data_IF_735912343641
#
_entry.id   IF_735912343641
#
_cell.length_a   1.000
_cell.length_b   1.000
_cell.length_c   1.000
_cell.angle_alpha   90.00
_cell.angle_beta   90.00
_cell.angle_gamma   90.00
#
_symmetry.space_group_name_H-M   'P 1'
#
loop_
_entity.id
_entity.type
_entity.pdbx_description
1 polymer ?
#
# COMPACT_ATOMS: atom_id res chain seq x y z
N UNK A 1 -1.49 0.16 28.74
CA UNK A 1 -2.49 1.15 27.06
C UNK A 1 -1.39 1.49 26.14
N UNK A 2 -0.47 2.48 26.67
CA UNK A 2 0.73 2.83 25.67
C UNK A 2 1.36 1.69 25.01
N UNK A 3 1.71 0.89 25.31
CA UNK A 3 3.04 0.26 25.15
C UNK A 3 2.28 -1.04 24.41
N UNK A 4 0.68 -1.16 24.34
CA UNK A 4 -0.42 -2.08 23.45
C UNK A 4 -0.35 -1.17 22.15
N UNK A 5 -0.86 -0.23 22.50
CA UNK A 5 -1.15 1.11 21.24
C UNK A 5 0.12 0.74 20.04
N UNK A 6 1.70 1.15 20.90
CA UNK A 6 2.49 0.79 20.35
C UNK A 6 2.98 -0.47 19.03
N UNK A 7 2.40 -1.77 20.19
CA UNK A 7 2.78 -2.96 19.61
C UNK A 7 1.79 -3.51 18.50
N UNK A 8 0.54 -2.79 18.88
CA UNK A 8 -0.54 -3.03 17.55
C UNK A 8 -0.05 -2.00 16.46
N UNK A 9 0.52 -0.71 16.70
CA UNK A 9 0.52 0.05 15.22
C UNK A 9 1.86 -0.52 14.45
N UNK A 10 2.85 -1.19 15.44
CA UNK A 10 4.10 -1.87 14.95
C UNK A 10 3.67 -2.95 14.14
N UNK A 11 2.61 -4.08 14.57
CA UNK A 11 2.47 -5.35 13.95
C UNK A 11 1.51 -4.56 12.67
N UNK A 12 0.51 -3.57 12.61
CA UNK A 12 0.31 -3.11 11.31
C UNK A 12 1.24 -2.70 10.27
N UNK A 13 2.46 -1.88 10.46
CA UNK A 13 3.57 -1.61 9.24
C UNK A 13 4.09 -2.78 9.31
N UNK A 14 4.05 -3.72 9.90
CA UNK A 14 5.11 -4.74 9.70
C UNK A 14 3.91 -5.64 8.85
N UNK A 15 2.95 -5.46 8.85
CA UNK A 15 1.72 -6.57 7.42
C UNK A 15 1.95 -5.20 6.63
N UNK A 16 2.07 -3.86 6.69
CA UNK A 16 1.76 -3.30 5.50
C UNK A 16 2.80 -3.67 4.68
N UNK A 17 4.33 -3.32 4.93
CA UNK A 17 5.88 -3.88 4.49
C UNK A 17 5.71 -5.76 4.04
N UNK A 18 5.23 -5.91 4.49
CA UNK A 18 5.01 -7.52 4.52
C UNK A 18 4.86 -7.71 2.72
N UNK A 19 5.60 -8.54 2.48
CA UNK A 19 5.42 -9.30 1.09
C UNK A 19 4.42 -10.46 1.07
N UNK A 20 4.22 -10.53 2.32
CA UNK A 20 3.37 -12.34 2.10
C UNK A 20 1.68 -12.09 2.02
N UNK A 21 1.07 -12.66 1.29
CA UNK A 21 -0.53 -12.89 0.96
C UNK A 21 -0.50 -11.38 0.10
N UNK A 22 -0.21 -10.30 -0.17
CA UNK A 22 -0.17 -9.46 -0.92
C UNK A 22 -0.96 -9.35 -1.72
N UNK A 23 -2.57 -8.58 -2.10
CA UNK A 23 -3.15 -8.56 -3.09
C UNK A 23 -3.72 -7.08 -3.66
N UNK A 24 -2.03 -6.15 -3.25
CA UNK A 24 -2.69 -4.77 -4.46
C UNK A 24 -1.22 -4.68 -4.39
N UNK A 25 -0.57 -4.47 -5.90
CA UNK A 25 0.87 -3.96 -6.52
C UNK A 25 0.45 -2.37 -6.56
N UNK A 26 1.35 -1.90 -6.33
CA UNK A 26 1.57 -0.29 -6.35
C UNK A 26 2.76 0.00 -6.85
N UNK A 27 2.78 0.71 -8.33
CA UNK A 27 3.95 1.22 -9.27
C UNK A 27 3.83 2.80 -8.43
N UNK A 28 5.03 2.97 -7.94
CA UNK A 28 5.05 4.59 -7.69
C UNK A 28 6.48 5.50 -8.71
N UNK A 29 6.28 6.53 -9.60
CA UNK A 29 7.05 7.05 -10.18
C UNK A 29 7.21 6.77 -11.61
N UNK A 30 8.39 6.90 -12.44
CA UNK A 30 8.63 6.78 -13.89
C UNK A 30 9.63 6.29 -14.03
N UNK A 31 9.95 5.57 -14.89
CA UNK A 31 11.54 4.84 -15.47
C UNK A 31 12.31 5.95 -15.66
N UNK A 32 13.34 6.11 -14.97
CA UNK A 32 14.21 5.10 -14.52
C UNK A 32 13.86 5.03 -13.02
N UNK A 33 13.29 5.91 -12.39
CA UNK A 33 13.16 6.10 -11.05
C UNK A 33 11.77 5.19 -10.29
N UNK A 34 11.40 4.20 -10.52
CA UNK A 34 9.98 3.42 -10.14
C UNK A 34 10.80 2.81 -9.10
N UNK A 35 9.46 2.07 -8.67
CA UNK A 35 9.63 1.42 -7.45
C UNK A 35 8.24 0.72 -7.44
N UNK A 36 8.10 -0.69 -7.19
CA UNK A 36 7.01 -1.38 -6.65
C UNK A 36 6.75 -1.92 -5.67
N UNK A 37 6.15 -1.37 -4.92
CA UNK A 37 5.34 -1.93 -3.98
C UNK A 37 3.73 -3.15 -3.75
N UNK A 38 4.38 -4.00 -3.08
CA UNK A 38 3.56 -5.10 -2.77
C UNK A 38 2.83 -4.75 -1.43
N UNK A 39 1.75 -5.02 -1.21
CA UNK A 39 0.90 -4.51 0.01
C UNK A 39 -0.99 -4.95 0.03
N UNK A 40 -1.33 -4.99 0.78
CA UNK A 40 -2.40 -5.45 1.74
C UNK A 40 -3.22 -4.52 1.25
N UNK A 41 -4.75 -4.76 0.84
CA UNK A 41 -6.49 -3.81 0.46
C UNK A 41 -6.52 -3.60 1.89
N UNK A 42 -6.97 -4.39 2.89
CA UNK A 42 -7.03 -3.81 4.21
C UNK A 42 -6.32 -3.00 4.78
N UNK A 43 -5.39 -3.05 5.22
CA UNK A 43 -4.44 -1.99 5.71
C UNK A 43 -4.43 -0.54 5.07
N UNK A 44 -4.70 -0.60 3.27
CA UNK A 44 -4.22 0.59 2.43
C UNK A 44 -6.10 1.78 2.61
N UNK A 45 -6.64 0.71 2.49
CA UNK A 45 -8.19 1.11 2.60
C UNK A 45 -8.62 1.60 3.90
N UNK A 46 -8.13 1.37 5.15
CA UNK A 46 -7.87 2.22 6.89
C UNK A 46 -6.91 3.31 6.60
N UNK A 47 -5.68 3.37 6.25
CA UNK A 47 -4.67 4.15 6.10
C UNK A 47 -5.14 5.30 5.25
N UNK A 48 -5.84 5.26 4.25
CA UNK A 48 -6.45 6.62 3.43
C UNK A 48 -6.95 6.31 2.74
N UNK A 49 -8.25 7.34 2.69
CA UNK A 49 -9.48 7.85 2.06
C UNK A 49 -9.10 7.76 0.36
N UNK A 50 -7.88 8.45 -0.35
CA UNK A 50 -7.64 7.88 -1.72
C UNK A 50 -7.53 6.32 -1.88
N UNK A 51 -6.81 5.38 -1.24
CA UNK A 51 -6.82 3.98 -1.40
C UNK A 51 -7.99 3.37 -1.13
N UNK A 52 -9.53 3.89 0.07
CA UNK A 52 -10.21 3.63 -0.10
C UNK A 52 -10.85 3.49 -0.94
N UNK A 53 -10.77 4.37 -1.79
CA UNK A 53 -11.66 4.47 -2.88
C UNK A 53 -11.65 4.31 -3.54
N UNK A 54 -10.31 4.72 -4.20
CA UNK A 54 -9.57 3.76 -5.71
C UNK A 54 -9.30 1.91 -5.61
N UNK A 55 -9.47 1.56 -4.64
CA UNK A 55 -9.27 0.21 -4.22
C UNK A 55 -10.58 -0.59 -4.81
N UNK A 56 -11.89 0.60 -4.54
CA UNK A 56 -13.04 0.13 -4.72
C UNK A 56 -13.04 -0.28 -5.86
N UNK A 57 -12.66 0.58 -6.98
CA UNK A 57 -12.86 0.35 -8.49
C UNK A 57 -12.12 0.29 -9.25
N UNK A 58 -10.84 -0.62 -8.55
CA UNK A 58 -10.13 -1.46 -9.79
C UNK A 58 -10.54 -2.70 -9.75
N UNK A 59 -10.23 -3.25 -10.62
CA UNK A 59 -10.83 -5.15 -11.20
C UNK A 59 -9.41 -5.41 -10.47
N UNK A 60 -9.65 -6.99 -10.47
CA UNK A 60 -8.64 -7.63 -10.03
C UNK A 60 -8.10 -8.46 -11.23
N UNK A 61 -6.58 -8.96 -11.29
CA UNK A 61 -6.10 -9.30 -12.27
C UNK A 61 -6.41 -11.23 -12.40
N UNK A 62 -6.28 -12.06 -12.86
CA UNK A 62 -5.89 -13.43 -13.67
C UNK A 62 -5.85 -14.05 -12.47
N UNK A 63 -4.38 -13.34 -11.45
CA UNK A 63 -4.20 -13.93 -10.08
C UNK A 63 -5.09 -13.09 -8.79
N UNK A 64 -6.22 -12.54 -8.89
CA UNK A 64 -6.55 -11.52 -7.92
C UNK A 64 -6.17 -10.49 -7.50
N UNK A 65 -5.16 -9.88 -8.42
CA UNK A 65 -3.99 -8.71 -7.41
C UNK A 65 -4.58 -7.65 -8.48
N UNK A 66 -4.77 -6.46 -7.78
CA UNK A 66 -5.30 -4.88 -8.15
C UNK A 66 -4.00 -4.64 -8.24
N UNK A 67 -4.07 -3.46 -9.21
CA UNK A 67 -2.83 -2.96 -9.77
C UNK A 67 -3.08 -1.90 -9.51
N UNK A 68 -2.36 -0.10 -8.89
CA UNK A 68 -2.30 1.66 -8.62
C UNK A 68 -1.33 1.73 -9.71
N UNK A 69 -1.05 2.79 -10.42
CA UNK A 69 0.00 3.17 -11.26
C UNK A 69 0.26 5.07 -10.54
N UNK A 70 0.77 5.00 -9.75
CA UNK A 70 1.30 6.62 -9.11
C UNK A 70 2.37 7.25 -9.95
N UNK A 71 2.07 7.75 -11.08
CA UNK A 71 2.98 8.08 -11.94
C UNK A 71 3.33 9.47 -11.21
N UNK A 72 2.27 10.33 -10.70
CA UNK A 72 2.77 11.61 -10.43
C UNK A 72 3.28 11.90 -8.54
N UNK A 73 3.53 10.64 -8.25
CA UNK A 73 4.12 10.47 -6.69
C UNK A 73 5.72 9.87 -6.74
N UNK A 74 6.52 10.70 -5.81
CA UNK A 74 7.69 10.43 -5.47
C UNK A 74 7.99 9.28 -4.82
N UNK A 75 8.62 7.94 -5.17
CA UNK A 75 9.21 6.50 -4.26
C UNK A 75 9.16 7.67 -2.35
N UNK A 76 9.81 8.85 -1.87
CA UNK A 76 9.68 9.18 -1.22
C UNK A 76 8.53 9.93 -0.66
N UNK A 77 7.63 10.50 -1.36
CA UNK A 77 6.34 11.04 -0.40
C UNK A 77 5.41 9.68 -0.40
N UNK A 78 5.74 8.83 -1.41
CA UNK A 78 4.62 7.16 -1.18
C UNK A 78 4.96 7.00 -0.14
N UNK A 79 6.29 6.38 0.17
CA UNK A 79 6.81 6.47 1.97
C UNK A 79 6.25 6.75 2.96
N UNK A 80 5.93 8.44 3.17
CA UNK A 80 5.60 9.06 4.12
C UNK A 80 3.91 8.63 4.16
N UNK A 81 3.17 9.23 2.82
CA UNK A 81 2.11 8.67 2.65
C UNK A 81 1.51 6.91 3.49
N UNK A 82 2.19 6.41 3.29
CA UNK A 82 1.63 4.89 3.52
C UNK A 82 2.16 4.84 5.19
N UNK A 83 3.27 4.93 5.48
CA UNK A 83 3.54 5.11 6.99
C UNK A 83 2.94 5.68 7.92
#
# INVERSE_FOLDING_TARGET
MAKFFEKLSNDCLELLYDKEDFNVIINVGVSPNNKIFQAHTNILRYRSLYFHNELANISKDKNNIKTINLKHVSIQQFEIIIR
#
